data_IF_550629050081
#
_entry.id   IF_550629050081
#
_cell.length_a   1.000
_cell.length_b   1.000
_cell.length_c   1.000
_cell.angle_alpha   90.00
_cell.angle_beta   90.00
_cell.angle_gamma   90.00
#
_symmetry.space_group_name_H-M   'P 1'
#
loop_
_entity.id
_entity.type
_entity.pdbx_description
1 polymer ?
#
# COMPACT_ATOMS: atom_id res chain seq x y z
N UNK A 1 -8.34 -2.46 7.68
CA UNK A 1 -8.39 -2.41 6.15
C UNK A 1 -7.56 -0.82 6.24
N UNK A 2 -6.59 -0.74 5.21
CA UNK A 2 -5.80 0.80 4.56
C UNK A 2 -5.76 0.39 3.48
N UNK A 3 -6.41 1.86 3.00
CA UNK A 3 -6.38 2.03 1.48
C UNK A 3 -5.36 3.11 1.30
N UNK A 4 -4.56 3.06 0.31
CA UNK A 4 -2.91 4.13 -0.38
C UNK A 4 -3.51 4.68 -1.18
N UNK A 5 -4.02 6.30 -1.27
CA UNK A 5 -3.71 7.13 -2.19
C UNK A 5 -2.35 7.73 -2.28
N UNK A 6 -1.47 7.60 -3.23
CA UNK A 6 -0.51 8.04 -4.11
C UNK A 6 -0.75 8.94 -4.65
N UNK A 7 -0.35 10.33 -4.61
CA UNK A 7 -0.21 11.35 -5.24
C UNK A 7 0.20 11.71 -6.51
N UNK A 8 1.75 10.46 -6.98
CA UNK A 8 2.00 10.61 -8.49
C UNK A 8 1.15 10.95 -9.62
N UNK A 9 0.85 12.03 -10.36
CA UNK A 9 0.74 12.11 -10.92
C UNK A 9 1.83 12.53 -12.49
N UNK A 10 2.23 11.63 -12.36
CA UNK A 10 3.26 11.60 -14.08
C UNK A 10 2.63 11.81 -15.00
N UNK A 11 3.51 13.36 -15.37
CA UNK A 11 3.08 14.13 -16.87
C UNK A 11 4.92 14.14 -17.44
N UNK A 12 4.59 13.56 -18.66
CA UNK A 12 5.97 13.64 -19.39
C UNK A 12 6.20 14.98 -19.40
N UNK A 13 7.42 15.80 -19.53
CA UNK A 13 7.90 16.22 -19.82
C UNK A 13 9.15 16.83 -20.64
N UNK A 14 9.20 17.31 -21.81
CA UNK A 14 10.62 17.60 -22.75
C UNK A 14 11.39 18.82 -22.31
N UNK A 15 12.42 19.36 -22.42
CA UNK A 15 13.01 20.18 -23.34
C UNK A 15 13.34 21.77 -22.76
N UNK A 16 13.27 22.49 -21.51
CA UNK A 16 14.37 23.71 -21.80
C UNK A 16 14.68 24.11 -20.22
N UNK A 17 15.90 24.51 -20.67
CA UNK A 17 17.51 23.91 -19.61
C UNK A 17 17.64 26.02 -18.47
N UNK A 18 16.46 26.79 -19.03
CA UNK A 18 16.89 28.12 -18.21
C UNK A 18 15.44 28.41 -17.79
N UNK A 19 14.33 28.16 -17.97
CA UNK A 19 12.89 28.65 -17.22
C UNK A 19 12.67 27.07 -16.78
N UNK A 20 13.08 26.14 -16.94
CA UNK A 20 12.92 25.01 -16.09
C UNK A 20 13.14 24.96 -14.58
N UNK A 21 14.16 26.13 -13.69
CA UNK A 21 14.61 26.06 -11.99
C UNK A 21 13.69 26.60 -11.75
N UNK A 22 12.86 27.49 -11.95
CA UNK A 22 11.60 28.25 -11.89
C UNK A 22 10.38 28.02 -11.23
N UNK A 23 10.10 27.45 -12.80
CA UNK A 23 8.76 25.94 -13.09
C UNK A 23 9.42 25.05 -11.98
N UNK A 24 10.59 24.51 -12.05
CA UNK A 24 10.77 23.14 -11.29
C UNK A 24 10.60 23.93 -9.47
N UNK A 25 11.35 25.28 -9.49
CA UNK A 25 10.72 25.60 -7.72
C UNK A 25 9.61 25.68 -7.42
N UNK A 26 8.75 26.42 -8.33
CA UNK A 26 7.15 26.64 -8.76
C UNK A 26 6.23 25.36 -8.77
N UNK A 27 6.76 24.40 -9.52
CA UNK A 27 6.13 22.70 -9.76
C UNK A 27 6.20 22.59 -8.04
N UNK A 28 7.15 22.28 -7.38
CA UNK A 28 8.12 21.81 -6.09
C UNK A 28 7.29 22.75 -4.94
N UNK A 29 7.08 23.80 -5.28
CA UNK A 29 6.49 24.90 -3.95
C UNK A 29 4.68 24.77 -4.62
N UNK A 30 3.92 24.35 -5.76
CA UNK A 30 2.65 23.87 -5.51
C UNK A 30 2.45 22.27 -5.73
N UNK A 31 3.21 21.66 -5.95
CA UNK A 31 3.29 20.50 -5.16
C UNK A 31 3.57 20.20 -3.62
N UNK A 32 4.17 21.32 -3.02
CA UNK A 32 4.61 21.21 -1.65
C UNK A 32 2.90 21.93 -0.58
N UNK A 33 2.15 22.26 -1.78
CA UNK A 33 1.09 23.48 -1.34
C UNK A 33 -0.42 22.39 -1.23
N UNK A 34 0.08 20.93 -2.26
CA UNK A 34 -1.24 20.00 -2.09
C UNK A 34 -0.94 18.99 -1.21
N UNK A 35 0.15 18.83 -0.26
CA UNK A 35 0.54 17.93 0.64
C UNK A 35 -0.25 17.66 1.31
N UNK A 36 -1.48 17.73 1.74
CA UNK A 36 -2.81 17.40 2.87
C UNK A 36 -3.12 15.96 1.89
N UNK A 37 -3.71 15.15 2.70
CA UNK A 37 -4.06 13.91 2.25
C UNK A 37 -5.72 14.16 1.85
N UNK A 38 -6.22 13.39 0.80
CA UNK A 38 -7.58 13.56 -0.01
C UNK A 38 -8.55 13.59 1.54
N UNK A 39 -9.89 14.53 1.19
CA UNK A 39 -10.86 14.70 2.51
C UNK A 39 -11.20 12.79 2.93
N UNK A 40 -10.89 12.52 3.88
CA UNK A 40 -11.64 11.23 4.27
C UNK A 40 -9.74 10.14 4.82
N UNK A 41 -9.18 10.99 4.25
CA UNK A 41 -8.11 9.81 4.11
C UNK A 41 -7.03 10.57 5.26
N UNK A 42 -6.02 10.04 6.44
CA UNK A 42 -5.49 10.06 7.50
C UNK A 42 -3.99 10.38 6.80
N UNK A 43 -3.30 11.18 6.44
CA UNK A 43 -2.17 11.16 6.51
C UNK A 43 -0.86 10.17 7.69
N UNK A 44 -0.14 9.46 7.08
CA UNK A 44 1.07 8.68 7.99
C UNK A 44 1.91 9.88 7.83
N UNK A 45 2.06 9.85 9.46
CA UNK A 45 3.36 11.12 10.36
C UNK A 45 4.54 10.21 9.35
N UNK A 46 5.26 11.30 8.65
CA UNK A 46 6.46 11.73 8.30
C UNK A 46 6.78 10.74 7.13
N UNK A 47 5.69 10.36 6.27
CA UNK A 47 5.39 9.75 4.88
C UNK A 47 4.67 10.32 4.11
N UNK A 48 4.89 10.53 2.49
CA UNK A 48 4.19 11.17 1.32
C UNK A 48 2.49 10.05 1.36
N UNK A 49 2.48 9.04 2.13
CA UNK A 49 1.53 8.28 2.03
C UNK A 49 0.08 8.54 2.76
N UNK A 50 -0.71 8.78 1.98
CA UNK A 50 -2.58 8.73 2.70
C UNK A 50 -3.27 7.56 3.03
N UNK A 51 -3.73 7.44 4.02
CA UNK A 51 -4.08 6.02 4.25
C UNK A 51 -5.92 6.58 4.88
N UNK A 52 -6.72 5.51 4.47
CA UNK A 52 -8.10 5.21 5.12
C UNK A 52 -8.57 3.78 5.89
N UNK A 53 -9.18 3.81 6.73
CA UNK A 53 -9.79 3.05 7.65
C UNK A 53 -11.13 2.89 7.54
N UNK A 54 -11.38 1.56 6.86
CA UNK A 54 -12.88 1.15 6.05
C UNK A 54 -13.61 -0.24 6.95
N UNK A 55 -13.22 -0.19 8.49
CA UNK A 55 -13.35 -1.25 8.79
C UNK A 55 -12.87 -2.67 8.71
N UNK A 56 -13.66 -3.60 9.61
CA UNK A 56 -13.73 -5.16 9.46
C UNK A 56 -14.27 -5.79 7.99
N UNK A 57 -13.59 -7.21 7.42
CA UNK A 57 -14.04 -6.97 6.29
C UNK A 57 -13.93 -8.86 6.55
N UNK A 58 -14.87 -9.96 6.13
CA UNK A 58 -14.51 -10.83 6.03
C UNK A 58 -13.55 -12.13 5.71
N UNK A 59 -12.98 -11.13 4.29
CA UNK A 59 -11.99 -11.53 3.13
C UNK A 59 -11.02 -10.81 2.70
N UNK A 60 -10.28 -11.47 2.31
CA UNK A 60 -9.25 -10.37 1.31
C UNK A 60 -9.94 -9.74 0.31
N UNK A 61 -10.90 -10.43 -0.64
CA UNK A 61 -11.31 -10.42 -2.05
C UNK A 61 -12.73 -9.40 -1.39
N UNK A 62 -13.57 -9.53 -0.32
CA UNK A 62 -13.93 -8.26 0.17
C UNK A 62 -13.61 -6.62 1.05
N UNK A 63 -11.94 -7.25 0.94
CA UNK A 63 -11.45 -6.28 1.66
C UNK A 63 -10.89 -5.21 0.26
N UNK A 64 -10.31 -5.81 -0.53
CA UNK A 64 -10.00 -5.30 -1.80
C UNK A 64 -10.99 -4.31 -2.67
N UNK A 65 -12.18 -5.30 -2.51
CA UNK A 65 -13.61 -4.86 -3.01
C UNK A 65 -13.94 -3.48 -2.65
N UNK A 66 -13.75 -3.40 -1.74
CA UNK A 66 -14.58 -1.71 -0.01
C UNK A 66 -13.18 -0.78 -0.54
N UNK A 67 -12.05 -1.33 -0.95
CA UNK A 67 -11.08 -0.27 -1.28
C UNK A 67 -11.08 0.61 -2.46
N UNK A 68 -11.27 -0.33 -3.66
CA UNK A 68 -11.99 -0.04 -4.66
C UNK A 68 -13.21 0.97 -5.23
N UNK A 69 -14.37 0.45 -4.24
CA UNK A 69 -15.29 0.95 -4.45
C UNK A 69 -15.22 2.19 -3.75
N UNK A 70 -14.80 2.44 -2.53
CA UNK A 70 -14.25 3.76 -1.90
C UNK A 70 -13.74 4.66 -3.10
N UNK A 71 -12.38 4.59 -3.35
CA UNK A 71 -11.99 5.22 -4.45
C UNK A 71 -12.74 5.44 -5.44
N UNK A 72 -12.90 4.75 -6.08
CA UNK A 72 -13.99 5.05 -7.11
C UNK A 72 -15.39 5.92 -7.06
N UNK A 73 -15.40 5.67 -5.75
CA UNK A 73 -16.70 6.91 -5.59
C UNK A 73 -16.27 8.25 -5.22
N UNK A 74 -14.90 8.76 -5.47
CA UNK A 74 -14.64 9.65 -5.09
C UNK A 74 -13.34 10.04 -6.37
N UNK A 75 -13.33 9.08 -7.36
CA UNK A 75 -12.35 9.33 -8.20
C UNK A 75 -10.82 8.99 -7.75
N UNK A 76 -10.95 8.57 -6.91
CA UNK A 76 -9.06 8.17 -6.82
C UNK A 76 -8.99 6.47 -6.92
N UNK A 77 -7.64 6.17 -6.78
CA UNK A 77 -7.24 5.01 -7.02
C UNK A 77 -6.84 4.53 -6.07
N UNK A 78 -8.04 3.70 -5.27
CA UNK A 78 -7.61 3.06 -3.99
C UNK A 78 -7.56 1.73 -3.49
N UNK A 79 -6.47 0.84 -3.12
CA UNK A 79 -6.28 -0.25 -3.10
C UNK A 79 -5.61 -0.49 -1.51
N UNK A 80 -5.68 -1.69 -1.55
CA UNK A 80 -4.60 -2.69 -0.28
C UNK A 80 -3.68 -2.10 0.42
N UNK A 81 -3.48 -1.46 1.08
CA UNK A 81 -2.08 -1.37 1.63
C UNK A 81 -0.94 -2.54 1.57
N UNK A 82 -0.55 -2.07 0.13
CA UNK A 82 0.94 -3.20 0.11
C UNK A 82 2.39 -3.38 0.16
N UNK A 83 2.86 -2.99 -0.36
CA UNK A 83 4.34 -2.66 -0.53
C UNK A 83 5.24 -1.76 0.78
N UNK A 84 3.91 -0.76 1.08
CA UNK A 84 4.71 0.17 1.80
C UNK A 84 3.81 -0.21 3.34
N UNK A 85 3.56 -1.47 3.56
CA UNK A 85 2.88 -2.07 4.91
C UNK A 85 3.87 -1.58 6.22
N UNK A 86 5.09 -2.11 5.74
CA UNK A 86 6.18 -1.80 6.77
C UNK A 86 6.45 -0.31 7.16
N UNK A 87 6.18 0.45 6.39
CA UNK A 87 6.54 2.06 6.69
C UNK A 87 4.80 2.52 7.28
N UNK A 88 3.85 1.87 6.83
CA UNK A 88 2.58 2.50 7.61
C UNK A 88 2.38 2.01 8.69
N UNK A 89 2.47 0.24 8.98
CA UNK A 89 2.15 -0.61 10.38
C UNK A 89 2.38 0.41 11.42
N UNK A 90 3.52 0.68 11.69
CA UNK A 90 3.90 1.46 13.01
C UNK A 90 2.89 2.35 13.50
N UNK A 91 2.82 3.08 12.65
CA UNK A 91 1.49 4.28 12.69
C UNK A 91 0.15 3.92 12.79
N UNK A 92 0.20 2.75 12.97
CA UNK A 92 -1.25 2.18 13.17
C UNK A 92 -1.69 1.65 14.25
N UNK A 93 -3.49 2.02 14.68
CA UNK A 93 -4.18 1.81 15.94
C UNK A 93 -3.78 0.37 15.87
N UNK A 94 -3.63 -0.23 17.35
CA UNK A 94 -3.42 -1.66 17.75
C UNK A 94 -4.40 -2.47 18.34
N UNK A 95 -5.30 -2.29 17.15
CA UNK A 95 -6.85 -2.83 17.48
C UNK A 95 -7.23 -3.88 16.33
N UNK A 96 -6.76 -4.26 15.49
CA UNK A 96 -7.44 -5.01 14.64
C UNK A 96 -6.37 -5.56 13.11
N UNK A 97 -5.86 -6.91 12.87
CA UNK A 97 -5.40 -7.54 11.98
C UNK A 97 -5.79 -6.85 10.46
N UNK A 98 -5.15 -6.76 9.70
CA UNK A 98 -4.81 -6.10 8.51
C UNK A 98 -4.86 -6.94 7.04
N UNK A 99 -5.59 -6.90 6.42
CA UNK A 99 -5.31 -7.52 5.26
C UNK A 99 -4.72 -6.44 4.49
N UNK A 100 -3.73 -7.35 3.86
CA UNK A 100 -2.37 -6.42 3.17
C UNK A 100 -2.98 -6.65 1.44
N UNK A 101 -2.05 -5.55 0.45
CA UNK A 101 -2.17 -6.21 -0.70
C UNK A 101 -1.30 -6.52 -1.61
N UNK A 102 -0.41 -7.62 -0.63
CA UNK A 102 -0.01 -8.42 -1.11
C UNK A 102 -0.56 -10.07 -1.27
N UNK A 103 -0.08 -10.49 -2.47
CA UNK A 103 -0.65 -12.23 -2.86
C UNK A 103 0.47 -12.70 -3.72
N UNK A 104 -0.14 -14.04 -3.80
CA UNK A 104 0.74 -15.24 -4.86
C UNK A 104 -0.54 -15.45 -5.40
N UNK A 105 -1.37 -15.76 -5.64
CA UNK A 105 -2.78 -16.13 -6.30
C UNK A 105 -2.53 -17.17 -7.65
N UNK A 106 -1.41 -16.40 -8.17
CA UNK A 106 -1.50 -17.33 -9.53
C UNK A 106 0.02 -17.88 -9.17
N UNK A 107 0.74 -17.71 -8.59
CA UNK A 107 2.22 -19.11 -8.49
C UNK A 107 2.03 -20.01 -7.57
N UNK A 108 2.31 -21.38 -7.73
CA UNK A 108 2.48 -22.28 -7.02
C UNK A 108 2.70 -22.21 -5.61
N UNK A 109 1.99 -22.78 -4.33
CA UNK A 109 2.29 -22.13 -2.60
C UNK A 109 3.92 -22.40 -2.72
N UNK A 110 4.39 -21.71 -2.39
CA UNK A 110 5.97 -21.90 -2.25
C UNK A 110 6.12 -21.17 -0.84
N UNK A 111 7.00 -21.15 -0.09
CA UNK A 111 7.42 -20.82 1.27
C UNK A 111 8.52 -19.74 0.97
N UNK A 112 8.60 -18.69 -0.02
CA UNK A 112 9.32 -17.78 -0.96
C UNK A 112 8.99 -16.59 -0.13
N UNK A 113 9.93 -15.93 0.75
CA UNK A 113 9.78 -14.52 0.66
C UNK A 113 9.71 -13.27 -0.42
N UNK A 114 10.33 -14.28 -1.62
CA UNK A 114 10.39 -13.26 -3.17
C UNK A 114 9.39 -13.54 -3.77
N UNK A 115 8.76 -12.53 -4.90
CA UNK A 115 7.60 -13.05 -5.40
C UNK A 115 6.19 -12.29 -4.92
N UNK A 116 6.20 -12.01 -3.97
CA UNK A 116 4.82 -11.68 -3.94
C UNK A 116 4.42 -10.71 -4.55
N UNK A 117 3.37 -10.31 -5.49
CA UNK A 117 2.71 -9.43 -5.96
C UNK A 117 1.79 -7.73 -4.95
N UNK A 118 2.19 -6.95 -5.41
CA UNK A 118 1.39 -5.72 -4.85
C UNK A 118 -0.03 -5.58 -5.71
N UNK A 119 -1.48 -5.48 -5.04
CA UNK A 119 -2.17 -4.96 -5.71
C UNK A 119 -2.51 -3.12 -6.64
N UNK A 120 -1.66 -2.50 -6.21
CA UNK A 120 -1.33 -1.58 -6.56
C UNK A 120 -1.88 -1.62 -8.85
N UNK A 121 -2.60 -1.18 -9.30
CA UNK A 121 -2.73 -1.34 -10.45
C UNK A 121 -1.55 -0.40 -11.21
N UNK A 122 -1.31 0.28 -10.96
CA UNK A 122 0.35 1.57 -11.77
C UNK A 122 1.34 0.58 -11.39
N UNK A 123 1.93 -0.62 -10.94
CA UNK A 123 2.97 -1.53 -11.09
C UNK A 123 3.09 -2.93 -11.09
N UNK A 124 2.16 -3.11 -11.96
CA UNK A 124 1.35 -4.95 -12.30
C UNK A 124 2.57 -5.35 -12.26
N UNK A 125 3.98 -5.27 -12.41
CA UNK A 125 4.59 -6.27 -12.52
C UNK A 125 6.15 -5.88 -11.19
N UNK A 126 5.56 -5.19 -9.99
CA UNK A 126 6.23 -5.19 -9.22
C UNK A 126 6.10 -6.86 -8.68
N UNK A 127 7.02 -7.23 -7.50
CA UNK A 127 7.39 -8.37 -7.34
C UNK A 127 8.38 -8.22 -5.94
N UNK A 128 7.75 -8.47 -4.28
CA UNK A 128 8.96 -8.26 -3.72
C UNK A 128 10.42 -9.12 -3.71
N UNK A 129 11.15 -8.70 -3.67
CA UNK A 129 12.43 -9.41 -3.18
C UNK A 129 13.58 -9.87 -2.09
N UNK A 130 12.82 -9.91 -1.12
CA UNK A 130 12.83 -10.37 0.06
C UNK A 130 12.44 -10.19 1.71
N UNK A 131 12.65 -8.36 1.53
CA UNK A 131 12.95 -7.16 2.68
C UNK A 131 11.55 -6.26 3.10
N UNK A 132 10.89 -6.45 2.15
CA UNK A 132 9.75 -5.92 2.14
C UNK A 132 8.42 -6.28 3.25
N UNK A 133 8.50 -7.29 3.04
CA UNK A 133 7.42 -7.88 4.09
C UNK A 133 8.28 -8.22 5.51
N UNK A 134 7.36 -7.74 6.95
CA UNK A 134 7.98 -8.04 7.73
C UNK A 134 7.54 -9.77 8.23
N UNK A 135 8.17 -10.26 7.76
CA UNK A 135 7.74 -12.05 7.81
C UNK A 135 7.76 -12.04 9.94
N UNK A 136 6.93 -13.08 10.30
CA UNK A 136 6.76 -13.63 11.40
C UNK A 136 7.84 -14.68 11.21
N UNK A 137 8.64 -15.34 12.59
CA UNK A 137 9.33 -15.86 12.72
C UNK A 137 8.63 -17.46 12.47
N UNK A 138 9.70 -18.14 11.19
CA UNK A 138 9.27 -19.65 10.46
C UNK A 138 8.38 -18.96 9.27
N UNK A 139 7.45 -18.16 8.68
CA UNK A 139 6.61 -17.41 7.75
C UNK A 139 7.75 -16.85 6.57
N UNK A 140 7.12 -17.01 5.16
CA UNK A 140 5.99 -17.75 4.82
C UNK A 140 6.12 -18.83 4.76
N UNK A 141 5.11 -19.34 5.65
CA UNK A 141 4.92 -21.10 5.71
C UNK A 141 3.99 -21.64 4.16
N UNK A 142 4.28 -21.24 3.43
CA UNK A 142 3.24 -21.69 2.10
C UNK A 142 1.99 -21.91 2.45
N UNK A 143 1.20 -21.34 3.25
CA UNK A 143 -0.20 -21.48 3.39
C UNK A 143 -1.13 -20.56 2.98
N UNK A 144 -2.09 -19.64 2.68
CA UNK A 144 -2.97 -19.25 2.01
C UNK A 144 -2.26 -18.18 1.04
N UNK A 145 -2.81 -17.48 -0.06
CA UNK A 145 -2.04 -16.92 -1.22
C UNK A 145 -2.04 -15.14 -1.08
N UNK A 146 -1.74 -14.88 0.00
CA UNK A 146 -2.21 -13.56 0.88
C UNK A 146 -1.49 -13.02 2.07
N UNK A 147 -1.38 -12.25 2.40
CA UNK A 147 -0.31 -11.49 3.25
C UNK A 147 -1.22 -10.70 4.50
N UNK A 148 -1.55 -11.41 5.46
CA UNK A 148 -2.13 -10.71 6.92
C UNK A 148 -1.01 -10.09 7.92
N UNK A 149 -1.01 -8.83 8.23
CA UNK A 149 -0.67 -8.51 9.84
C UNK A 149 -1.42 -8.33 10.48
N UNK A 150 -0.48 -8.63 11.95
CA UNK A 150 -1.10 -9.06 13.17
C UNK A 150 -0.93 -7.63 13.49
N UNK A 151 -2.00 -6.96 14.54
CA UNK A 151 -2.24 -5.97 14.92
C UNK A 151 -0.91 -5.62 16.09
N UNK A 152 -0.94 -6.34 17.43
CA UNK A 152 0.49 -6.21 18.21
C UNK A 152 1.91 -6.38 17.75
N UNK A 153 2.18 -7.58 17.26
CA UNK A 153 3.78 -7.77 17.05
C UNK A 153 3.79 -7.05 15.86
N UNK A 154 3.22 -6.25 14.75
CA UNK A 154 3.35 -6.14 13.49
C UNK A 154 4.15 -7.06 12.28
N UNK A 155 3.97 -7.96 12.46
CA UNK A 155 4.54 -8.87 12.33
C UNK A 155 3.27 -9.29 11.14
N UNK A 156 3.87 -10.01 10.09
CA UNK A 156 3.24 -10.60 8.77
C UNK A 156 3.13 -12.42 8.40
N UNK A 157 2.04 -12.66 7.86
CA UNK A 157 1.94 -13.90 8.10
C UNK A 157 1.17 -14.50 6.80
N UNK A 158 1.68 -15.22 6.04
CA UNK A 158 1.01 -16.08 4.95
C UNK A 158 -0.09 -17.26 5.22
N UNK A 159 -0.24 -17.53 6.67
CA UNK A 159 -1.62 -18.58 7.42
C UNK A 159 -2.13 -17.70 8.29
N UNK A 160 -3.32 -18.04 8.17
CA UNK A 160 -4.18 -17.44 9.31
C UNK A 160 -3.52 -17.78 10.87
N UNK A 161 -3.73 -16.31 11.49
CA UNK A 161 -3.16 -16.47 12.86
C UNK A 161 -3.59 -17.69 13.72
N UNK A 162 -2.93 -18.60 14.07
CA UNK A 162 -3.97 -19.57 15.35
C UNK A 162 -3.71 -18.78 16.37
#
# INVERSE_FOLDING_TARGET
MISMANTDASLPYNHDLFESLILQKRIKAALSTCSSCPPNYSPIRHTDLCVVNLGQTDSFCSAAQRCAEFGAARGHVAFLVGRNARQIMPHLPVSTNLWLGLNVFLTAPNPSTVGWRDVDPRTPQYTTVGSEIQWHSGEPGGGVPIVISDCRSKAMYDCTPT
#
